data_IF_334834455464
#
_entry.id   IF_334834455464
#
_cell.length_a   1.000
_cell.length_b   1.000
_cell.length_c   1.000
_cell.angle_alpha   90.00
_cell.angle_beta   90.00
_cell.angle_gamma   90.00
#
_symmetry.space_group_name_H-M   'P 1'
#
loop_
_entity.id
_entity.type
_entity.pdbx_description
1 polymer ?
#
# COMPACT_ATOMS: atom_id res chain seq x y z
N UNK A 1 -22.00 -7.97 9.01
CA UNK A 1 -20.78 -8.88 8.37
C UNK A 1 -21.12 -10.39 8.17
N UNK A 2 -20.72 -10.76 6.92
CA UNK A 2 -20.73 -11.81 6.33
C UNK A 2 -20.14 -13.15 7.59
N UNK A 3 -21.14 -14.02 7.82
CA UNK A 3 -21.19 -15.07 9.04
C UNK A 3 -20.02 -15.93 8.94
N UNK A 4 -20.03 -15.99 7.44
CA UNK A 4 -18.33 -17.09 6.97
C UNK A 4 -16.98 -16.48 6.82
N UNK A 5 -17.19 -15.26 6.87
CA UNK A 5 -16.02 -14.09 6.97
C UNK A 5 -15.60 -13.82 8.19
N UNK A 6 -16.55 -14.04 8.84
CA UNK A 6 -16.34 -13.88 10.49
C UNK A 6 -15.81 -15.08 11.27
N UNK A 7 -16.33 -16.42 10.47
CA UNK A 7 -15.69 -17.32 11.02
C UNK A 7 -14.57 -17.97 10.78
N UNK A 8 -13.82 -17.45 9.45
CA UNK A 8 -12.70 -17.36 8.81
C UNK A 8 -11.37 -16.30 9.21
N UNK A 9 -12.67 -15.30 9.85
CA UNK A 9 -11.56 -14.44 10.97
C UNK A 9 -10.63 -15.01 11.95
N UNK A 10 -12.24 -15.16 12.94
CA UNK A 10 -12.04 -15.79 13.87
C UNK A 10 -11.15 -17.21 14.12
N UNK A 11 -11.19 -18.49 12.80
CA UNK A 11 -9.88 -19.19 13.38
C UNK A 11 -8.76 -18.63 12.23
N UNK A 12 -8.37 -17.73 12.03
CA UNK A 12 -7.06 -17.01 11.60
C UNK A 12 -6.53 -16.52 13.14
N UNK A 13 -7.60 -15.57 13.54
CA UNK A 13 -6.79 -14.63 14.40
C UNK A 13 -6.96 -15.08 16.22
N UNK A 14 -7.77 -16.24 16.37
CA UNK A 14 -8.37 -16.54 16.88
C UNK A 14 -9.69 -15.82 17.97
N UNK A 15 -10.24 -16.74 19.27
CA UNK A 15 -11.06 -15.61 19.74
C UNK A 15 -10.97 -14.25 20.51
N UNK A 16 -9.97 -14.25 20.87
CA UNK A 16 -9.49 -13.02 21.33
C UNK A 16 -8.89 -11.46 19.94
N UNK A 17 -8.19 -12.25 19.33
CA UNK A 17 -7.98 -11.71 18.14
C UNK A 17 -8.91 -10.69 17.30
N UNK A 18 -9.68 -11.01 17.23
CA UNK A 18 -10.86 -10.77 15.56
C UNK A 18 -10.93 -9.55 16.42
N UNK A 19 -11.12 -8.80 17.46
CA UNK A 19 -11.13 -7.60 17.35
C UNK A 19 -10.50 -6.58 17.32
N UNK A 20 -8.90 -6.76 17.60
CA UNK A 20 -7.68 -6.20 17.04
C UNK A 20 -7.49 -5.99 15.77
N UNK A 21 -7.36 -7.26 15.01
CA UNK A 21 -7.37 -7.37 13.65
C UNK A 21 -7.89 -6.49 13.08
N UNK A 22 -9.75 -6.79 13.44
CA UNK A 22 -10.66 -5.50 12.62
C UNK A 22 -10.61 -3.91 13.09
N UNK A 23 -10.57 -3.69 14.19
CA UNK A 23 -9.51 -2.52 14.49
C UNK A 23 -8.33 -1.67 14.02
N UNK A 24 -6.65 -2.72 13.70
CA UNK A 24 -5.99 -1.98 12.57
C UNK A 24 -6.38 -2.33 11.06
N UNK A 25 -7.46 -3.58 10.59
CA UNK A 25 -7.95 -2.93 9.02
C UNK A 25 -8.97 -1.75 8.89
N UNK A 26 -9.47 -1.54 9.89
CA UNK A 26 -10.49 -0.05 9.93
C UNK A 26 -9.81 0.97 10.23
N UNK A 27 -8.90 1.07 10.91
CA UNK A 27 -7.69 2.14 11.34
C UNK A 27 -6.84 2.22 9.48
N UNK A 28 -6.26 1.26 9.22
CA UNK A 28 -5.71 1.30 7.93
C UNK A 28 -6.28 1.65 6.48
N UNK A 29 -7.80 1.09 6.37
CA UNK A 29 -8.87 1.56 5.86
C UNK A 29 -9.23 3.27 5.48
N UNK A 30 -8.77 3.29 6.89
CA UNK A 30 -9.47 5.55 7.03
C UNK A 30 -8.19 5.72 6.67
N UNK A 31 -6.92 5.20 6.64
CA UNK A 31 -5.81 6.39 6.53
C UNK A 31 -5.50 6.02 4.54
N UNK A 32 -6.00 4.90 4.03
CA UNK A 32 -5.80 5.06 2.86
C UNK A 32 -7.18 5.63 2.57
N UNK A 33 -8.29 6.08 2.54
CA UNK A 33 -9.58 6.80 2.11
C UNK A 33 -8.95 8.06 2.40
N UNK A 34 -8.43 8.45 3.27
CA UNK A 34 -7.73 9.84 3.30
C UNK A 34 -6.64 10.12 2.49
N UNK A 35 -5.72 9.31 2.46
CA UNK A 35 -4.52 9.49 0.69
C UNK A 35 -5.18 9.30 -0.18
N UNK A 36 -6.29 8.77 -0.89
CA UNK A 36 -6.88 8.60 -1.81
C UNK A 36 -7.54 10.45 -2.26
N UNK A 37 -8.50 11.10 -1.00
CA UNK A 37 -8.55 12.40 -0.95
C UNK A 37 -7.71 13.32 -1.67
N UNK A 38 -6.27 13.23 -0.85
CA UNK A 38 -5.45 14.07 -1.26
C UNK A 38 -4.95 14.20 -2.54
N UNK A 39 -4.82 12.57 -2.94
CA UNK A 39 -4.46 12.19 -4.55
C UNK A 39 -5.33 12.81 -5.14
N UNK A 40 -6.56 12.52 -5.27
CA UNK A 40 -7.61 13.20 -5.81
C UNK A 40 -7.00 14.53 -6.20
N UNK A 41 -7.18 15.20 -4.97
CA UNK A 41 -7.33 16.56 -4.87
C UNK A 41 -6.07 17.40 -6.07
N UNK A 42 -5.25 16.80 -5.71
CA UNK A 42 -3.90 16.88 -6.40
C UNK A 42 -4.19 16.62 -8.06
N UNK A 43 -3.96 15.17 -8.69
CA UNK A 43 -5.14 15.02 -9.48
C UNK A 43 -5.88 15.95 -10.29
N UNK A 44 -6.52 16.64 -9.65
CA UNK A 44 -7.66 17.63 -10.24
C UNK A 44 -6.86 18.63 -10.18
N UNK A 45 -5.92 19.04 -10.03
CA UNK A 45 -5.53 20.50 -9.96
C UNK A 45 -3.95 20.33 -10.94
N UNK A 46 -3.25 19.22 -11.13
CA UNK A 46 -2.35 18.70 -12.32
C UNK A 46 -2.32 18.36 -13.11
N UNK A 47 -3.64 17.42 -13.20
CA UNK A 47 -3.69 16.19 -13.95
C UNK A 47 -3.24 14.75 -13.31
N UNK A 48 -3.39 13.63 -14.10
CA UNK A 48 -2.80 12.40 -13.25
C UNK A 48 -1.64 12.02 -13.89
N UNK A 49 -0.56 11.75 -12.83
CA UNK A 49 0.63 11.12 -13.73
C UNK A 49 1.13 10.15 -14.51
N UNK A 50 1.58 10.63 -15.83
CA UNK A 50 1.60 8.92 -16.05
C UNK A 50 2.78 8.24 -16.20
N UNK A 51 2.76 6.98 -16.76
CA UNK A 51 3.57 5.88 -16.10
C UNK A 51 5.30 6.10 -16.61
N UNK A 52 5.36 7.23 -17.65
CA UNK A 52 6.42 7.53 -17.85
C UNK A 52 7.28 8.92 -16.84
N UNK A 53 6.19 9.41 -16.59
CA UNK A 53 6.57 10.34 -15.01
C UNK A 53 6.85 9.68 -13.71
N UNK A 54 6.23 8.78 -13.69
CA UNK A 54 6.59 7.96 -12.42
C UNK A 54 7.51 7.46 -12.25
N UNK A 55 7.83 6.61 -13.19
CA UNK A 55 9.69 5.91 -13.88
C UNK A 55 10.84 6.67 -14.10
N UNK A 56 10.36 8.10 -14.48
CA UNK A 56 11.10 9.44 -14.47
C UNK A 56 11.68 9.68 -12.45
N UNK A 57 10.50 9.83 -11.97
CA UNK A 57 11.08 10.28 -10.60
C UNK A 57 11.26 9.19 -10.23
N UNK A 58 10.69 7.84 -10.07
CA UNK A 58 11.70 6.43 -9.35
C UNK A 58 12.88 6.66 -9.49
N UNK A 59 13.57 6.87 -10.77
CA UNK A 59 14.93 6.92 -11.09
C UNK A 59 15.53 7.88 -10.54
N UNK A 60 15.24 9.13 -10.29
CA UNK A 60 15.55 10.01 -9.80
C UNK A 60 15.62 10.04 -7.99
N UNK A 61 14.78 9.61 -7.78
CA UNK A 61 14.60 9.37 -6.10
C UNK A 61 15.05 8.42 -5.69
N UNK A 62 15.31 6.97 -6.02
CA UNK A 62 15.70 5.90 -5.46
C UNK A 62 16.90 5.75 -6.52
N UNK A 63 17.63 6.11 -7.70
CA UNK A 63 18.63 5.74 -8.53
C UNK A 63 18.34 4.19 -9.43
N UNK A 64 18.90 4.14 -10.25
CA UNK A 64 19.38 2.58 -10.59
C UNK A 64 19.77 1.65 -9.76
N UNK A 65 18.77 0.68 -8.70
CA UNK A 65 19.63 0.36 -7.95
C UNK A 65 19.68 -1.33 -7.95
N UNK A 66 18.64 -1.58 -9.16
CA UNK A 66 18.96 -2.60 -9.90
C UNK A 66 20.15 -3.55 -10.49
N UNK A 67 20.56 -2.66 -10.98
CA UNK A 67 22.15 -2.79 -11.84
C UNK A 67 23.15 -2.74 -10.88
N UNK A 68 23.13 -2.22 -9.52
CA UNK A 68 24.91 -2.07 -9.03
C UNK A 68 24.87 -3.34 -7.57
N UNK A 69 23.41 -3.57 -7.35
CA UNK A 69 23.70 -4.72 -6.39
C UNK A 69 23.54 -5.98 -7.12
N UNK A 70 23.01 -6.64 -8.44
CA UNK A 70 23.51 -7.62 -8.77
C UNK A 70 25.08 -7.78 -9.46
N UNK A 71 25.59 -6.59 -9.47
CA UNK A 71 26.97 -6.88 -9.99
C UNK A 71 28.22 -7.21 -8.71
N UNK A 72 27.74 -6.90 -7.45
CA UNK A 72 28.15 -6.98 -5.98
C UNK A 72 28.12 -8.33 -5.78
N UNK A 73 26.99 -8.86 -6.21
CA UNK A 73 26.66 -10.07 -5.32
C UNK A 73 27.51 -11.45 -6.21
N UNK A 74 28.39 -11.22 -7.57
CA UNK A 74 28.58 -11.92 -8.51
C UNK A 74 30.29 -11.92 -8.82
N UNK A 75 30.89 -11.07 -7.55
CA UNK A 75 32.14 -11.00 -7.86
C UNK A 75 33.07 -11.77 -6.01
#
# INVERSE_FOLDING_TARGET
MPTELVGELRSRTGRRGLSSYITEAVRHQLAMDGLAEIVASHEEEHGSLTEQEIEAARRELFGDVNTEDVERGAA
#
